data_IF_966742354416
#
_entry.id   IF_966742354416
#
_cell.length_a   1.000
_cell.length_b   1.000
_cell.length_c   1.000
_cell.angle_alpha   90.00
_cell.angle_beta   90.00
_cell.angle_gamma   90.00
#
_symmetry.space_group_name_H-M   'P 1'
#
loop_
_entity.id
_entity.type
_entity.pdbx_description
1 polymer ?
#
# COMPACT_ATOMS: atom_id res chain seq x y z
N UNK A 1 -14.83 -14.41 -20.89
CA UNK A 1 -14.43 -13.32 -19.92
C UNK A 1 -13.20 -14.37 -19.12
N UNK A 2 -12.13 -13.69 -18.75
CA UNK A 2 -10.48 -14.40 -18.02
C UNK A 2 -10.57 -13.32 -16.90
N UNK A 3 -11.55 -14.65 -15.52
CA UNK A 3 -11.53 -14.09 -14.16
C UNK A 3 -10.01 -14.72 -13.80
N UNK A 4 -9.20 -13.80 -14.27
CA UNK A 4 -7.85 -14.44 -13.70
C UNK A 4 -6.73 -12.62 -13.06
N UNK A 5 -6.43 -13.25 -11.93
CA UNK A 5 -5.61 -12.01 -11.43
C UNK A 5 -6.16 -11.21 -10.43
N UNK A 6 -6.72 -11.88 -8.94
CA UNK A 6 -7.07 -10.77 -7.87
C UNK A 6 -5.76 -11.73 -6.95
N UNK A 7 -5.03 -12.93 -8.00
CA UNK A 7 -4.04 -13.17 -6.85
C UNK A 7 -2.21 -12.91 -6.95
N UNK A 8 -2.48 -11.87 -7.93
CA UNK A 8 -1.08 -11.11 -7.83
C UNK A 8 -0.79 -9.58 -7.70
N UNK A 9 -1.81 -9.20 -6.90
CA UNK A 9 -1.43 -7.63 -6.59
C UNK A 9 -0.65 -7.88 -5.07
N UNK A 10 0.39 -7.19 -5.47
CA UNK A 10 1.45 -6.97 -4.23
C UNK A 10 0.43 -6.07 -3.38
N UNK A 11 -0.12 -5.83 -3.17
CA UNK A 11 -1.11 -4.73 -2.23
C UNK A 11 -1.67 -6.01 -1.74
N UNK A 12 -2.19 -6.82 -2.16
CA UNK A 12 -3.32 -7.80 -1.51
C UNK A 12 -2.54 -8.51 -0.67
N UNK A 13 -1.22 -9.22 -0.68
CA UNK A 13 -0.31 -9.88 -0.81
C UNK A 13 0.61 -9.18 0.84
N UNK A 14 0.38 -7.94 0.82
CA UNK A 14 1.67 -7.58 1.93
C UNK A 14 0.31 -7.14 2.68
N UNK A 15 -0.69 -6.30 2.50
CA UNK A 15 -2.06 -6.29 3.58
C UNK A 15 -3.10 -7.00 3.26
N UNK A 16 -3.17 -8.53 3.71
CA UNK A 16 -4.33 -9.53 3.37
C UNK A 16 -5.44 -9.05 4.35
N UNK A 17 -5.07 -8.84 5.88
CA UNK A 17 -6.13 -8.97 6.38
C UNK A 17 -6.94 -7.50 6.50
N UNK A 18 -6.17 -6.19 5.83
CA UNK A 18 -6.66 -4.70 5.91
C UNK A 18 -7.11 -4.13 4.29
N UNK A 19 -7.35 -5.21 3.29
CA UNK A 19 -6.87 -5.07 1.67
C UNK A 19 -8.21 -4.23 1.50
N UNK A 20 -9.68 -4.32 2.08
CA UNK A 20 -10.57 -3.87 1.84
C UNK A 20 -10.47 -2.13 2.45
N UNK A 21 -10.02 -1.92 3.47
CA UNK A 21 -9.26 -0.99 3.54
C UNK A 21 -8.64 0.33 3.20
N UNK A 22 -7.39 -0.60 2.71
CA UNK A 22 -6.56 -0.23 1.14
C UNK A 22 -7.20 0.33 0.50
N UNK A 23 -8.05 -0.58 -0.06
CA UNK A 23 -8.52 -0.23 -1.47
C UNK A 23 -9.57 0.98 -1.38
N UNK A 24 -10.70 1.15 0.39
CA UNK A 24 -11.05 2.14 0.32
C UNK A 24 -10.40 3.31 0.68
N UNK A 25 -8.79 3.19 1.42
CA UNK A 25 -8.08 4.71 1.54
C UNK A 25 -7.40 4.89 0.40
N UNK A 26 -7.14 4.12 -0.85
CA UNK A 26 -6.30 4.70 -2.01
C UNK A 26 -7.45 5.32 -2.97
N UNK A 27 -8.93 4.79 -2.82
CA UNK A 27 -9.99 5.19 -3.63
C UNK A 27 -9.99 6.37 -3.40
N UNK A 28 -9.69 7.76 -1.90
CA UNK A 28 -10.11 8.60 -2.02
C UNK A 28 -8.83 9.50 -1.39
N UNK A 29 -7.58 8.92 -1.50
CA UNK A 29 -6.57 9.37 -0.70
C UNK A 29 -5.38 9.15 -1.96
N UNK A 30 -5.49 10.47 -3.16
CA UNK A 30 -4.31 10.39 -3.94
C UNK A 30 -2.85 9.74 -3.54
N UNK A 31 -2.75 10.86 -2.08
CA UNK A 31 -0.91 9.84 -2.36
C UNK A 31 -1.11 8.80 -1.38
N UNK A 32 -2.33 8.41 -1.10
CA UNK A 32 -2.31 7.07 -0.40
C UNK A 32 -2.69 5.85 -1.85
N UNK A 33 -2.97 6.47 -3.05
CA UNK A 33 -3.46 5.45 -4.02
C UNK A 33 -1.63 5.36 -4.85
N UNK A 34 -1.05 6.47 -4.76
CA UNK A 34 0.42 6.74 -5.16
C UNK A 34 1.31 5.49 -4.29
N UNK A 35 1.33 5.33 -2.86
CA UNK A 35 1.91 4.92 -2.55
C UNK A 35 1.58 3.21 -2.76
N UNK A 36 0.40 2.68 -2.94
CA UNK A 36 -0.03 1.47 -3.77
C UNK A 36 0.46 1.11 -4.86
N UNK A 37 1.00 2.58 -6.02
CA UNK A 37 1.48 2.35 -7.26
C UNK A 37 3.12 2.16 -6.97
N UNK A 38 3.64 2.45 -6.22
CA UNK A 38 5.27 2.17 -5.72
C UNK A 38 5.43 1.49 -5.48
N UNK A 39 4.64 0.45 -4.56
CA UNK A 39 4.51 -0.65 -4.08
C UNK A 39 4.53 -2.06 -5.10
N UNK A 40 3.51 -1.78 -5.58
CA UNK A 40 3.64 -2.15 -7.06
C UNK A 40 4.72 -2.46 -7.86
N UNK A 41 5.38 -1.32 -8.16
CA UNK A 41 6.76 -1.02 -9.03
C UNK A 41 7.55 -1.44 -8.79
N UNK A 42 7.58 -1.59 -6.95
CA UNK A 42 9.14 -2.30 -6.48
C UNK A 42 8.82 -3.29 -6.65
N UNK A 43 7.59 -4.19 -5.88
CA UNK A 43 7.59 -5.27 -6.03
C UNK A 43 7.87 -6.09 -7.64
N UNK A 44 7.27 -5.47 -8.84
CA UNK A 44 7.72 -6.03 -10.12
C UNK A 44 9.23 -6.01 -10.00
N UNK A 45 9.56 -4.97 -9.67
CA UNK A 45 11.46 -4.59 -10.17
C UNK A 45 12.14 -5.85 -9.36
N UNK A 46 11.82 -6.28 -8.00
CA UNK A 46 12.11 -7.36 -7.13
C UNK A 46 12.03 -8.58 -7.47
N UNK A 47 10.70 -8.89 -8.14
CA UNK A 47 10.62 -10.15 -8.92
C UNK A 47 11.49 -10.57 -9.95
N UNK A 48 11.44 -9.65 -11.24
CA UNK A 48 12.72 -9.46 -12.48
C UNK A 48 13.92 -9.81 -11.77
N UNK A 49 13.89 -9.15 -10.47
CA UNK A 49 15.66 -9.26 -10.23
C UNK A 49 15.91 -10.30 -9.65
N UNK A 50 15.09 -11.40 -8.60
CA UNK A 50 15.15 -12.46 -8.16
C UNK A 50 15.44 -13.63 -9.44
N UNK A 51 13.96 -13.36 -10.42
CA UNK A 51 14.54 -14.49 -11.89
C UNK A 51 15.24 -14.56 -12.56
N UNK A 52 15.79 -13.38 -12.32
CA UNK A 52 17.38 -13.50 -13.10
C UNK A 52 18.59 -14.07 -12.63
N UNK A 53 18.57 -14.42 -11.57
CA UNK A 53 19.22 -15.11 -10.11
C UNK A 53 21.07 -14.84 -10.70
N UNK A 54 20.98 -13.73 -10.91
CA UNK A 54 22.39 -12.33 -11.18
C UNK A 54 22.68 -12.37 -9.56
N UNK A 55 23.81 -12.82 -9.15
CA UNK A 55 24.69 -12.49 -7.79
C UNK A 55 24.74 -10.97 -7.84
N UNK A 56 25.34 -10.83 -8.74
CA UNK A 56 25.65 -8.98 -9.27
C UNK A 56 24.78 -8.27 -8.72
N UNK A 57 23.27 -8.46 -8.75
CA UNK A 57 22.26 -7.71 -8.42
C UNK A 57 22.30 -7.67 -6.65
N UNK A 58 22.57 -8.66 -5.87
CA UNK A 58 22.59 -8.83 -4.50
C UNK A 58 21.93 -7.55 -3.42
N UNK A 59 23.18 -6.21 -3.92
CA UNK A 59 22.56 -5.22 -3.69
C UNK A 59 21.77 -4.38 -4.29
N UNK A 60 21.22 -4.48 -5.12
CA UNK A 60 19.43 -4.12 -5.32
C UNK A 60 18.52 -4.87 -5.34
N UNK A 61 18.53 -6.15 -4.79
CA UNK A 61 17.86 -7.04 -4.16
C UNK A 61 17.44 -6.59 -2.90
N UNK A 62 18.73 -6.01 -1.89
CA UNK A 62 18.84 -5.36 -0.66
C UNK A 62 17.85 -3.85 -0.36
N UNK A 63 18.04 -3.44 -1.53
CA UNK A 63 17.99 -1.63 -2.15
C UNK A 63 16.35 -2.26 -1.94
N UNK A 64 15.67 -3.09 -3.15
CA UNK A 64 14.34 -3.11 -3.17
C UNK A 64 13.23 -3.86 -2.09
N UNK A 65 14.31 -4.57 -1.36
CA UNK A 65 13.63 -5.21 0.12
C UNK A 65 13.24 -4.06 0.66
N UNK A 66 13.93 -3.21 1.32
CA UNK A 66 14.11 -2.12 2.04
C UNK A 66 13.01 -0.68 1.43
N UNK A 67 12.78 -0.96 0.31
CA UNK A 67 12.17 -0.07 0.16
C UNK A 67 10.40 -0.41 0.35
N UNK A 68 10.58 -1.69 0.10
CA UNK A 68 8.90 -2.33 0.29
C UNK A 68 8.85 -2.75 2.20
N UNK A 69 9.77 -2.42 2.74
CA UNK A 69 9.57 -2.78 4.01
C UNK A 69 9.24 -1.13 4.22
N UNK A 70 10.05 -0.19 3.48
CA UNK A 70 9.71 1.32 4.16
C UNK A 70 8.28 1.96 3.62
N UNK A 71 7.96 1.37 2.23
CA UNK A 71 6.57 1.65 2.14
C UNK A 71 5.10 0.68 2.53
N UNK A 72 5.70 -0.19 3.22
CA UNK A 72 4.50 -1.52 3.80
C UNK A 72 4.23 -0.48 5.58
N UNK A 73 5.50 0.37 6.03
CA UNK A 73 5.13 1.12 7.48
C UNK A 73 4.41 2.29 6.85
N UNK A 74 5.06 3.11 5.88
CA UNK A 74 3.86 4.21 5.53
C UNK A 74 2.69 3.81 5.36
N UNK A 75 2.71 2.70 4.50
CA UNK A 75 0.83 2.63 4.18
C UNK A 75 -0.09 1.83 5.32
N UNK A 76 1.11 1.49 6.78
CA UNK A 76 0.63 0.90 7.51
C UNK A 76 0.08 1.94 8.63
N UNK A 77 0.82 3.12 8.79
CA UNK A 77 0.90 4.30 9.75
C UNK A 77 -0.88 4.62 9.20
N UNK A 78 -0.50 5.16 7.49
CA UNK A 78 -1.40 6.55 6.90
C UNK A 78 -3.22 5.45 7.11
N UNK A 79 -2.74 3.71 6.92
CA UNK A 79 -4.50 3.17 7.76
C UNK A 79 -4.74 3.63 8.64
N UNK A 80 -3.72 3.24 9.83
CA UNK A 80 -3.87 3.82 11.02
C UNK A 80 -4.78 5.18 11.14
N UNK A 81 -3.98 5.98 11.01
CA UNK A 81 -4.54 7.23 10.70
C UNK A 81 -5.63 8.09 10.21
N UNK A 82 -6.30 7.00 9.14
CA UNK A 82 -7.23 7.10 8.64
C UNK A 82 -8.50 6.25 9.51
N UNK A 83 -8.33 5.63 10.01
CA UNK A 83 -8.82 4.85 11.28
C UNK A 83 -9.38 5.67 12.44
N UNK A 84 -8.12 7.01 12.91
CA UNK A 84 -8.75 8.03 13.48
C UNK A 84 -9.47 9.22 13.20
N UNK A 85 -10.39 9.07 12.80
CA UNK A 85 -11.27 10.26 12.63
C UNK A 85 -12.08 11.21 13.87
N UNK A 86 -11.47 11.91 13.68
CA UNK A 86 -11.81 12.96 14.84
C UNK A 86 -13.45 13.70 14.73
N UNK A 87 -14.30 13.37 15.43
CA UNK A 87 -15.53 13.43 15.55
C UNK A 87 -15.78 14.95 15.54
N UNK A 88 -16.02 15.48 14.43
CA UNK A 88 -16.33 16.97 15.09
C UNK A 88 -17.29 17.32 15.64
N UNK A 89 -17.46 18.42 16.53
CA UNK A 89 -18.25 18.23 17.54
C UNK A 89 -19.29 19.42 16.28
N UNK A 90 -20.51 18.53 16.64
CA UNK A 90 -22.11 18.83 16.14
C UNK A 90 -21.95 20.42 16.47
N UNK A 91 -22.33 21.61 15.34
CA UNK A 91 -22.74 22.75 15.30
C UNK A 91 -24.14 22.36 16.55
N UNK A 92 -23.47 23.50 17.53
CA UNK A 92 -24.66 23.81 18.79
C UNK A 92 -25.51 24.33 18.37
N UNK A 93 -26.60 24.26 17.81
CA UNK A 93 -27.53 24.97 17.65
C UNK A 93 -28.22 25.76 18.28
N UNK A 94 -27.99 27.02 17.94
CA UNK A 94 -28.29 28.10 18.85
C UNK A 94 -29.74 28.62 18.44
N UNK A 95 -30.69 28.09 18.82
CA UNK A 95 -31.67 28.52 19.14
C UNK A 95 -32.22 29.88 19.65
N UNK A 96 -33.14 31.03 19.63
CA UNK A 96 -32.87 32.22 19.37
C UNK A 96 -32.74 32.85 20.39
#
# INVERSE_FOLDING_TARGET
MAMGKATDDPVARYFPDCHGAVLALAARDPAFSDMCQELRDVDGALTHLVERHDAAQAERLSECQGWIERLRNEMQEALAQAKIVPLRPAPRLRDP
#
